data_IF_273042644141
#
_entry.id   IF_273042644141
#
_cell.length_a   1.000
_cell.length_b   1.000
_cell.length_c   1.000
_cell.angle_alpha   90.00
_cell.angle_beta   90.00
_cell.angle_gamma   90.00
#
_symmetry.space_group_name_H-M   'P 1'
#
loop_
_entity.id
_entity.type
_entity.pdbx_description
1 polymer ?
#
# COMPACT_ATOMS: atom_id res chain seq x y z
N UNK A 1 25.80 -21.24 -47.19
CA UNK A 1 24.89 -23.02 -47.35
C UNK A 1 24.97 -23.29 -45.50
N UNK A 2 23.83 -22.96 -45.47
CA UNK A 2 23.13 -24.43 -44.50
C UNK A 2 21.94 -22.99 -43.82
N UNK A 3 21.16 -24.01 -44.01
CA UNK A 3 19.57 -23.85 -43.64
C UNK A 3 19.40 -24.69 -42.41
N UNK A 4 18.50 -23.93 -41.60
CA UNK A 4 17.86 -24.42 -40.42
C UNK A 4 16.74 -24.08 -40.39
N UNK A 5 15.75 -24.90 -40.42
CA UNK A 5 14.24 -25.46 -40.70
C UNK A 5 13.53 -24.98 -38.90
N UNK A 6 12.58 -23.91 -39.32
CA UNK A 6 11.78 -23.85 -38.03
C UNK A 6 10.67 -25.26 -37.61
N UNK A 7 11.34 -25.48 -36.19
CA UNK A 7 10.58 -26.29 -35.53
C UNK A 7 9.32 -25.09 -34.80
N UNK A 8 8.25 -24.73 -35.33
CA UNK A 8 7.22 -24.05 -34.89
C UNK A 8 6.48 -24.97 -33.77
N UNK A 9 6.37 -24.28 -32.45
CA UNK A 9 5.48 -24.25 -31.44
C UNK A 9 4.19 -23.85 -31.42
N UNK A 10 3.19 -24.83 -31.76
CA UNK A 10 1.91 -24.54 -31.83
C UNK A 10 1.03 -23.32 -31.04
N UNK A 11 0.70 -22.58 -31.62
CA UNK A 11 -0.03 -21.63 -30.55
C UNK A 11 -1.47 -22.34 -30.71
N UNK A 12 -1.50 -22.90 -29.41
CA UNK A 12 -3.19 -23.28 -29.08
C UNK A 12 -4.21 -22.70 -28.72
N UNK A 13 -5.33 -22.75 -29.78
CA UNK A 13 -6.35 -21.63 -29.36
C UNK A 13 -7.16 -21.99 -28.32
N UNK A 14 -7.23 -21.48 -27.31
CA UNK A 14 -8.21 -21.95 -26.07
C UNK A 14 -9.62 -21.09 -26.68
N UNK A 15 -10.43 -22.47 -27.25
CA UNK A 15 -11.94 -21.97 -26.98
C UNK A 15 -12.30 -21.80 -25.19
N UNK A 16 -13.23 -20.23 -25.06
CA UNK A 16 -13.60 -20.17 -23.70
C UNK A 16 -15.04 -20.25 -24.03
N UNK A 17 -15.61 -21.44 -23.81
CA UNK A 17 -17.01 -21.55 -23.89
C UNK A 17 -17.58 -21.24 -22.50
N UNK A 18 -18.55 -19.77 -23.08
CA UNK A 18 -18.80 -18.90 -22.13
C UNK A 18 -20.04 -19.71 -21.30
N UNK A 19 -19.84 -19.55 -19.82
CA UNK A 19 -21.29 -20.33 -18.79
C UNK A 19 -21.69 -18.88 -19.05
N UNK A 20 -22.82 -18.49 -19.90
CA UNK A 20 -23.97 -17.57 -19.36
C UNK A 20 -24.80 -18.35 -18.76
N UNK A 21 -25.05 -18.21 -17.24
CA UNK A 21 -26.34 -18.02 -16.35
C UNK A 21 -26.68 -16.04 -16.21
N UNK A 22 -28.07 -15.92 -16.59
CA UNK A 22 -28.35 -14.33 -15.71
C UNK A 22 -29.12 -14.86 -14.54
N UNK A 23 -29.15 -14.40 -13.47
CA UNK A 23 -29.74 -14.07 -12.67
C UNK A 23 -29.84 -12.52 -12.71
N UNK A 24 -30.54 -11.54 -12.63
CA UNK A 24 -31.00 -10.18 -12.54
C UNK A 24 -31.70 -10.68 -11.10
N UNK A 25 -31.50 -9.91 -10.27
CA UNK A 25 -31.99 -9.17 -8.93
C UNK A 25 -31.42 -7.58 -9.26
N UNK A 26 -32.65 -6.61 -9.66
CA UNK A 26 -32.98 -4.98 -9.36
C UNK A 26 -33.35 -5.39 -7.91
N UNK A 27 -32.81 -4.61 -6.89
CA UNK A 27 -33.34 -3.78 -6.00
C UNK A 27 -33.31 -2.25 -5.84
N UNK A 28 -33.70 -1.62 -6.74
CA UNK A 28 -33.90 -0.10 -6.42
C UNK A 28 -34.73 -0.05 -4.90
N UNK A 29 -34.66 1.30 -4.37
CA UNK A 29 -35.21 1.97 -3.34
C UNK A 29 -34.80 1.72 -2.10
N UNK A 30 -34.32 3.38 -1.40
CA UNK A 30 -35.58 4.22 -1.48
C UNK A 30 -34.10 5.17 -0.55
N UNK A 31 -33.99 6.60 -1.53
CA UNK A 31 -34.25 7.66 -0.12
C UNK A 31 -35.33 7.68 1.13
N UNK A 32 -34.20 8.35 1.85
CA UNK A 32 -34.76 8.38 2.66
C UNK A 32 -34.04 9.86 3.54
N UNK A 33 -34.53 11.13 3.58
CA UNK A 33 -34.09 12.46 3.86
C UNK A 33 -34.98 12.63 5.41
N UNK A 34 -34.46 12.86 6.88
CA UNK A 34 -35.06 13.85 7.87
C UNK A 34 -33.75 14.04 8.54
N UNK A 35 -33.73 15.81 8.50
CA UNK A 35 -33.45 16.17 10.01
C UNK A 35 -32.30 15.91 10.65
N UNK A 36 -31.36 17.37 10.66
CA UNK A 36 -31.80 18.53 11.49
C UNK A 36 -31.20 18.42 12.85
N UNK A 37 -30.04 18.90 13.16
CA UNK A 37 -30.37 19.59 14.71
C UNK A 37 -28.65 20.43 14.31
N UNK A 38 -29.07 21.54 14.02
CA UNK A 38 -28.22 22.66 14.62
C UNK A 38 -28.25 22.97 15.75
N UNK A 39 -27.13 22.96 16.38
CA UNK A 39 -26.58 23.62 17.29
C UNK A 39 -25.21 24.18 17.29
N UNK A 40 -25.29 25.59 17.11
CA UNK A 40 -24.33 26.55 17.51
C UNK A 40 -24.03 26.97 18.92
N UNK A 41 -22.66 26.47 19.10
CA UNK A 41 -22.40 26.95 20.23
C UNK A 41 -20.76 27.72 20.21
N UNK A 42 -20.18 29.01 19.82
CA UNK A 42 -19.30 29.00 19.21
C UNK A 42 -18.11 28.86 20.33
N UNK A 43 -16.87 29.06 20.03
CA UNK A 43 -15.45 30.03 20.58
C UNK A 43 -14.86 29.42 21.06
N UNK A 44 -13.83 28.76 20.58
CA UNK A 44 -12.21 29.41 20.86
C UNK A 44 -11.22 29.10 20.08
N UNK A 45 -10.43 30.08 19.17
CA UNK A 45 -9.28 29.57 18.35
C UNK A 45 -7.85 29.52 19.33
N UNK A 46 -7.42 28.24 19.07
CA UNK A 46 -6.01 28.55 18.90
C UNK A 46 -5.31 27.14 18.41
N UNK A 47 -4.70 26.89 17.27
CA UNK A 47 -3.10 27.01 17.26
C UNK A 47 -2.54 25.55 17.75
N UNK A 48 -2.74 24.48 16.63
CA UNK A 48 -1.91 24.08 16.23
C UNK A 48 -2.50 23.04 14.95
N UNK A 49 -2.30 23.26 13.87
CA UNK A 49 -2.60 22.27 12.62
C UNK A 49 -1.56 21.46 12.39
N UNK A 50 -1.61 20.34 13.22
CA UNK A 50 -1.38 19.09 13.14
C UNK A 50 -1.92 18.97 11.82
N UNK A 51 -1.59 18.77 10.95
CA UNK A 51 -2.37 18.00 9.73
C UNK A 51 -2.23 16.28 9.80
N UNK A 52 -3.23 16.22 10.51
CA UNK A 52 -3.35 15.26 10.65
C UNK A 52 -3.40 14.29 8.84
N UNK A 53 -2.50 13.75 8.72
CA UNK A 53 -2.68 13.21 6.90
C UNK A 53 -3.79 12.01 7.18
N UNK A 54 -5.16 12.33 6.76
CA UNK A 54 -5.73 11.11 6.67
C UNK A 54 -5.54 10.54 5.68
N UNK A 55 -4.68 8.85 5.53
CA UNK A 55 -4.46 8.19 4.56
C UNK A 55 -5.56 7.81 4.06
N UNK A 56 -6.06 8.22 2.67
CA UNK A 56 -6.98 7.63 1.75
C UNK A 56 -6.69 6.34 1.54
N UNK A 57 -6.97 5.39 1.75
CA UNK A 57 -6.42 4.02 1.38
C UNK A 57 -6.77 3.86 0.15
N UNK A 58 -5.68 3.79 -0.63
CA UNK A 58 -5.04 3.26 -2.03
C UNK A 58 -6.13 1.89 -2.47
N UNK A 59 -7.42 2.70 -3.22
CA UNK A 59 -8.03 1.24 -3.73
C UNK A 59 -7.57 0.07 -4.91
N UNK A 60 -6.56 -0.12 -4.67
CA UNK A 60 -5.85 -0.88 -5.71
C UNK A 60 -6.49 -2.75 -5.66
N UNK A 61 -6.12 -3.14 -7.05
CA UNK A 61 -7.06 -4.49 -7.35
C UNK A 61 -5.56 -5.71 -7.20
N UNK A 62 -5.82 -6.63 -6.91
CA UNK A 62 -5.37 -7.79 -5.98
C UNK A 62 -3.68 -7.86 -7.38
N UNK A 63 -4.17 -7.81 -8.56
CA UNK A 63 -2.78 -7.49 -9.51
C UNK A 63 -1.71 -6.55 -9.31
N UNK A 64 -2.60 -5.47 -8.93
CA UNK A 64 -1.82 -4.31 -8.52
C UNK A 64 -0.95 -4.30 -7.53
N UNK A 65 -2.13 -4.88 -6.41
CA UNK A 65 -1.31 -5.31 -5.24
C UNK A 65 0.11 -5.96 -4.97
N UNK A 66 0.28 -7.11 -5.56
CA UNK A 66 0.92 -7.80 -6.00
C UNK A 66 2.33 -7.25 -6.95
N UNK A 67 2.19 -6.03 -7.92
CA UNK A 67 3.15 -5.37 -8.26
C UNK A 67 3.83 -4.36 -7.25
N UNK A 68 3.03 -3.69 -6.70
CA UNK A 68 3.69 -2.74 -5.21
C UNK A 68 4.27 -3.89 -4.79
N UNK A 69 3.89 -5.03 -4.21
CA UNK A 69 4.80 -5.47 -3.08
C UNK A 69 6.11 -5.83 -3.63
N UNK A 70 6.25 -6.59 -5.22
CA UNK A 70 7.52 -6.35 -5.56
C UNK A 70 8.45 -5.66 -5.78
N UNK A 71 7.87 -4.33 -6.34
CA UNK A 71 8.40 -3.37 -6.05
C UNK A 71 8.81 -2.94 -4.68
N UNK A 72 8.33 -2.99 -3.21
CA UNK A 72 8.61 -2.82 -2.28
C UNK A 72 9.74 -3.67 -2.11
N UNK A 73 9.36 -4.59 -2.03
CA UNK A 73 10.81 -5.61 -1.85
C UNK A 73 12.61 -5.44 -2.33
N UNK A 74 11.56 -5.33 -4.07
CA UNK A 74 13.05 -4.13 -5.09
C UNK A 74 13.87 -3.06 -4.19
N UNK A 75 12.89 -2.38 -3.67
CA UNK A 75 13.44 -0.99 -3.06
C UNK A 75 14.29 -1.39 -1.49
N UNK A 76 13.69 -2.05 -0.94
CA UNK A 76 14.07 -2.30 0.55
C UNK A 76 15.37 -3.37 0.01
N UNK A 77 15.61 -4.20 -0.53
CA UNK A 77 17.07 -4.96 -1.21
C UNK A 77 18.05 -3.94 -2.04
N UNK A 78 17.53 -2.92 -2.28
CA UNK A 78 17.95 -2.05 -2.94
C UNK A 78 19.20 -1.05 -1.57
N UNK A 79 17.90 -0.64 -0.79
CA UNK A 79 18.22 0.49 0.40
C UNK A 79 18.95 -0.46 1.18
N UNK A 80 19.06 -1.72 1.58
CA UNK A 80 19.93 -2.58 2.42
C UNK A 80 21.03 -2.63 1.54
N UNK A 81 21.54 -2.55 0.52
CA UNK A 81 22.73 -3.01 -0.26
C UNK A 81 23.28 -1.28 -0.35
N UNK A 82 23.09 -0.24 -0.09
CA UNK A 82 23.43 0.68 -1.26
C UNK A 82 23.43 1.93 0.35
N UNK A 83 22.64 2.04 0.77
CA UNK A 83 21.73 3.22 1.69
C UNK A 83 21.53 3.11 2.84
N UNK A 84 21.57 2.14 3.70
CA UNK A 84 20.66 2.00 4.97
C UNK A 84 22.14 1.10 6.19
N UNK A 85 22.00 2.43 7.67
CA UNK A 85 22.59 1.97 8.46
C UNK A 85 21.98 0.51 9.01
N UNK A 86 20.64 0.43 9.08
CA UNK A 86 19.98 -0.60 9.58
C UNK A 86 19.64 -1.05 8.91
N UNK A 87 19.22 -2.86 8.87
CA UNK A 87 18.60 -3.36 7.62
C UNK A 87 16.81 -3.79 7.87
N UNK A 88 15.90 -3.69 6.51
CA UNK A 88 15.04 -3.67 6.35
C UNK A 88 14.26 -4.52 6.03
N UNK A 89 13.04 -5.65 6.30
CA UNK A 89 12.18 -6.28 6.10
C UNK A 89 11.49 -6.16 5.11
N UNK A 90 10.83 -6.60 3.96
CA UNK A 90 9.33 -6.32 3.49
C UNK A 90 8.36 -7.84 4.17
N UNK A 91 7.40 -7.55 4.69
CA UNK A 91 6.75 -8.30 5.17
C UNK A 91 5.76 -9.59 4.21
N UNK A 92 5.45 -10.66 4.16
CA UNK A 92 4.47 -11.20 2.83
C UNK A 92 3.28 -10.52 3.10
N UNK A 93 2.99 -10.53 1.43
CA UNK A 93 1.76 -9.52 0.93
C UNK A 93 0.86 -9.75 1.87
N UNK A 94 0.60 -10.95 2.60
CA UNK A 94 -1.32 -11.43 3.30
C UNK A 94 -0.66 -10.71 4.54
N UNK A 95 0.40 -9.96 5.15
CA UNK A 95 0.11 -8.72 6.26
C UNK A 95 0.20 -8.07 6.11
N UNK A 96 0.14 -7.07 4.77
CA UNK A 96 -0.58 -5.62 4.68
C UNK A 96 -2.12 -5.24 4.77
N UNK A 97 -1.62 -4.64 5.42
CA UNK A 97 -3.13 -3.79 6.13
C UNK A 97 -3.77 -3.09 4.43
N UNK A 98 -4.44 -2.72 4.86
CA UNK A 98 -4.96 -1.26 3.78
C UNK A 98 -4.42 -0.22 3.74
N UNK A 99 -3.56 0.69 5.10
CA UNK A 99 -3.27 1.57 4.82
C UNK A 99 -1.77 1.21 4.81
N UNK A 100 -1.49 0.03 4.90
CA UNK A 100 -0.02 0.13 4.10
C UNK A 100 0.39 0.33 2.75
N UNK A 101 -0.69 0.28 2.05
CA UNK A 101 -0.70 0.42 0.58
C UNK A 101 -0.80 1.70 0.12
N UNK A 102 0.87 1.69 0.04
CA UNK A 102 0.92 3.51 -0.31
C UNK A 102 1.80 3.19 -2.14
N UNK A 103 2.23 4.84 -2.22
CA UNK A 103 3.07 4.80 -3.72
C UNK A 103 4.24 4.26 -3.62
N UNK A 104 4.41 3.40 -4.80
CA UNK A 104 6.24 2.55 -4.32
C UNK A 104 6.92 4.03 -4.34
N UNK A 105 7.24 5.13 -4.69
CA UNK A 105 8.04 6.26 -4.60
C UNK A 105 7.81 6.97 -2.54
N UNK A 106 6.77 6.93 -2.41
CA UNK A 106 6.66 7.24 -1.14
C UNK A 106 6.89 6.31 -0.27
N UNK A 107 6.30 4.69 -0.25
CA UNK A 107 7.04 3.64 0.40
C UNK A 107 8.78 3.87 0.52
N UNK A 108 9.57 4.16 -0.66
CA UNK A 108 10.82 4.46 -0.65
C UNK A 108 11.54 5.23 0.30
N UNK A 109 10.26 6.87 0.25
CA UNK A 109 10.93 7.68 0.99
C UNK A 109 10.75 7.36 2.52
N UNK A 110 9.81 6.55 2.89
CA UNK A 110 9.43 5.94 4.26
C UNK A 110 10.63 4.73 4.75
N UNK A 111 10.87 4.00 3.80
CA UNK A 111 12.10 3.18 3.68
C UNK A 111 13.28 3.41 4.02
N UNK A 112 13.74 4.68 3.53
CA UNK A 112 14.70 5.29 3.74
C UNK A 112 15.03 6.25 5.28
N UNK A 113 14.09 6.83 5.34
CA UNK A 113 13.81 7.42 6.68
C UNK A 113 13.82 6.25 7.91
N UNK A 114 13.41 5.43 7.30
CA UNK A 114 13.79 3.95 8.28
C UNK A 114 15.05 3.28 8.42
N UNK A 115 15.63 3.50 7.57
CA UNK A 115 16.75 2.82 7.46
C UNK A 115 18.11 3.55 8.24
N UNK A 116 17.85 4.92 8.00
CA UNK A 116 18.52 6.09 8.89
C UNK A 116 17.95 6.23 10.51
N UNK A 117 16.71 5.37 10.81
CA UNK A 117 16.60 5.91 12.29
C UNK A 117 17.60 5.65 13.43
N UNK A 118 18.12 6.89 14.02
CA UNK A 118 19.21 6.47 15.23
C UNK A 118 17.88 6.57 16.37
N UNK A 119 17.79 5.45 17.27
CA UNK A 119 17.02 5.85 18.78
C UNK A 119 17.91 6.51 19.51
N UNK A 120 17.70 8.38 19.91
CA UNK A 120 18.10 8.27 20.65
C UNK A 120 17.52 8.84 22.36
N UNK A 121 17.77 8.20 22.95
CA UNK A 121 17.10 8.36 23.70
C UNK A 121 17.82 9.21 25.24
N UNK A 122 17.80 9.83 25.47
CA UNK A 122 18.61 10.44 26.39
C UNK A 122 17.71 10.02 28.27
N UNK A 123 16.73 9.54 28.11
CA UNK A 123 15.42 9.75 29.26
C UNK A 123 15.40 7.97 30.03
N UNK A 124 15.98 7.43 28.99
CA UNK A 124 15.73 5.73 29.09
C UNK A 124 17.01 5.37 28.87
N UNK A 125 18.05 5.59 30.00
CA UNK A 125 19.12 4.99 30.31
C UNK A 125 19.63 5.24 32.08
N UNK A 126 19.87 3.95 32.36
CA UNK A 126 19.74 3.90 34.01
C UNK A 126 21.07 4.64 34.31
N UNK A 127 20.63 5.23 36.10
CA UNK A 127 21.42 6.12 36.68
C UNK A 127 22.90 5.68 35.76
N UNK A 128 24.02 6.71 35.78
CA UNK A 128 25.49 6.19 35.44
C UNK A 128 26.16 5.67 36.68
N UNK A 129 26.86 4.34 36.40
CA UNK A 129 27.48 3.56 37.21
C UNK A 129 28.97 4.36 37.37
N UNK A 130 28.59 5.13 38.36
CA UNK A 130 30.20 5.37 38.68
C UNK A 130 31.04 4.59 38.69
#
# INVERSE_FOLDING_TARGET
MKKYMCVGILIGAIALAGCSVNEESEKKVTEDITNGQEVEVGGLSDTNKEKVVSVTPLELTQEQKEEYHKQYVEIVEKINREEGTNQLEVVPIEEFRTEDWVDPKKFRQLAVDRAHWEFTSTVFGGDPVE
#
